data_IF_903132494901
#
_entry.id   IF_903132494901
#
_cell.length_a   1.000
_cell.length_b   1.000
_cell.length_c   1.000
_cell.angle_alpha   90.00
_cell.angle_beta   90.00
_cell.angle_gamma   90.00
#
_symmetry.space_group_name_H-M   'P 1'
#
loop_
_entity.id
_entity.type
_entity.pdbx_description
1 polymer ?
#
# COMPACT_ATOMS: atom_id res chain seq x y z
N UNK A 1 -1.42 -29.34 -11.72
CA UNK A 1 -0.38 -28.69 -11.95
C UNK A 1 0.72 -28.32 -10.74
N UNK A 2 1.25 -28.87 -9.87
CA UNK A 2 2.11 -28.46 -9.10
C UNK A 2 3.07 -27.65 -9.31
N UNK A 3 2.74 -26.38 -9.68
CA UNK A 3 3.82 -25.34 -10.04
C UNK A 3 4.74 -24.74 -9.17
N UNK A 4 4.23 -24.68 -7.99
CA UNK A 4 4.57 -24.48 -6.42
C UNK A 4 4.09 -25.18 -5.04
N UNK A 5 4.97 -25.10 -4.08
CA UNK A 5 3.77 -25.77 -2.81
C UNK A 5 2.93 -24.30 -2.03
N UNK A 6 4.09 -23.27 -2.10
CA UNK A 6 2.98 -22.08 -1.50
C UNK A 6 3.25 -20.66 -2.73
N UNK A 7 2.31 -20.17 -2.34
CA UNK A 7 2.94 -18.50 -3.01
C UNK A 7 2.55 -17.60 -2.08
N UNK A 8 3.08 -16.19 -2.81
CA UNK A 8 3.26 -15.09 -1.87
C UNK A 8 2.57 -14.08 -2.79
N UNK A 9 1.56 -13.31 -1.78
CA UNK A 9 0.10 -12.82 -2.49
C UNK A 9 -0.22 -11.59 -1.84
N UNK A 10 -0.26 -10.02 -2.40
CA UNK A 10 -1.19 -9.09 -1.29
C UNK A 10 -2.42 -9.46 -1.20
N UNK A 11 -3.05 -9.26 -0.14
CA UNK A 11 -4.71 -10.19 0.24
C UNK A 11 -4.99 -8.83 1.23
N UNK A 12 -6.61 -9.13 0.93
CA UNK A 12 -6.99 -7.98 1.84
C UNK A 12 -7.68 -8.72 3.17
N UNK A 13 -8.47 -9.24 2.76
CA UNK A 13 -9.53 -10.30 3.33
C UNK A 13 -9.62 -11.68 2.88
N UNK A 14 -8.78 -11.85 1.87
CA UNK A 14 -8.64 -13.44 1.82
C UNK A 14 -9.75 -14.08 1.01
N UNK A 15 -10.78 -13.00 0.82
CA UNK A 15 -12.12 -13.85 -0.08
C UNK A 15 -11.61 -14.30 -1.26
N UNK A 16 -10.49 -13.66 -2.08
CA UNK A 16 -10.16 -14.01 -3.52
C UNK A 16 -9.17 -15.35 -3.36
N UNK A 17 -8.63 -15.58 -2.16
CA UNK A 17 -7.66 -16.89 -2.14
C UNK A 17 -8.99 -18.05 -1.49
N UNK A 18 -10.17 -18.01 -0.75
CA UNK A 18 -10.93 -18.89 -0.36
C UNK A 18 -11.73 -19.13 -1.78
N UNK A 19 -12.36 -18.41 -2.32
CA UNK A 19 -12.87 -18.29 -4.17
C UNK A 19 -11.98 -19.46 -5.08
N UNK A 20 -10.66 -19.79 -4.45
CA UNK A 20 -9.85 -19.95 -5.42
C UNK A 20 -9.10 -22.19 -4.61
N UNK A 21 -10.36 -22.18 -3.64
CA UNK A 21 -9.49 -23.18 -2.59
C UNK A 21 -8.10 -23.08 -1.88
N UNK A 22 -7.84 -21.61 -1.57
CA UNK A 22 -6.38 -21.33 -1.27
C UNK A 22 -7.17 -20.35 0.38
N UNK A 23 -5.76 -21.25 1.40
CA UNK A 23 -6.15 -20.62 2.83
C UNK A 23 -4.71 -19.66 2.76
N UNK A 24 -5.14 -18.49 3.65
CA UNK A 24 -3.46 -17.66 4.62
C UNK A 24 -3.21 -18.20 5.28
N UNK A 25 -1.91 -19.05 5.02
CA UNK A 25 -1.19 -19.63 6.19
C UNK A 25 -0.65 -18.62 7.25
N UNK A 26 -0.02 -17.95 6.86
CA UNK A 26 0.37 -16.59 7.64
C UNK A 26 1.15 -14.83 6.78
N UNK A 27 0.54 -14.14 7.58
CA UNK A 27 0.56 -12.57 6.99
C UNK A 27 2.51 -12.02 7.72
N UNK A 28 2.87 -12.09 5.88
CA UNK A 28 4.43 -11.20 6.33
C UNK A 28 4.81 -10.54 6.60
N UNK A 29 3.82 -9.74 6.22
CA UNK A 29 3.75 -8.32 6.26
C UNK A 29 2.66 -7.16 5.98
N UNK A 30 2.40 -6.29 6.89
CA UNK A 30 1.75 -4.92 6.60
C UNK A 30 1.82 -3.88 5.59
N UNK A 31 0.88 -3.64 4.84
CA UNK A 31 1.34 -2.77 4.02
C UNK A 31 0.42 -1.67 3.83
N UNK A 32 1.22 -0.58 3.79
CA UNK A 32 0.62 1.34 3.78
C UNK A 32 0.45 2.04 2.84
N UNK A 33 0.12 2.89 2.33
CA UNK A 33 0.28 3.93 1.45
C UNK A 33 1.05 4.89 1.50
N UNK A 34 2.06 4.84 0.88
CA UNK A 34 2.69 6.47 1.55
C UNK A 34 2.67 7.64 0.43
N UNK A 35 2.26 8.71 0.13
CA UNK A 35 2.86 9.80 -0.19
C UNK A 35 4.35 10.13 -0.25
N UNK A 36 5.29 9.89 -1.69
CA UNK A 36 6.88 9.55 -1.63
C UNK A 36 6.44 11.11 -2.73
N UNK A 37 7.64 12.21 -2.33
CA UNK A 37 7.69 13.12 -2.87
C UNK A 37 9.74 12.94 -3.65
N UNK A 38 9.77 13.32 -5.07
CA UNK A 38 11.46 13.68 -5.49
C UNK A 38 12.20 14.19 -4.38
N UNK A 39 13.29 13.97 -4.18
CA UNK A 39 14.17 14.76 -3.04
C UNK A 39 14.88 15.94 -3.91
N UNK A 40 14.87 16.24 -5.12
CA UNK A 40 15.13 17.31 -5.68
C UNK A 40 14.25 18.15 -6.24
N UNK A 41 13.18 17.53 -6.40
CA UNK A 41 11.55 18.25 -6.68
C UNK A 41 10.92 18.92 -5.11
N UNK A 42 11.58 18.36 -4.32
CA UNK A 42 10.96 18.59 -2.92
C UNK A 42 11.72 19.58 -2.39
N UNK A 43 13.30 20.02 -2.61
CA UNK A 43 14.01 21.25 -2.29
C UNK A 43 13.49 22.33 -3.15
N UNK A 44 13.41 22.29 -4.34
CA UNK A 44 12.79 23.19 -5.60
C UNK A 44 11.24 23.58 -5.25
N UNK A 45 10.72 22.86 -5.08
CA UNK A 45 9.27 22.97 -5.24
C UNK A 45 8.50 22.98 -3.65
N UNK A 46 9.05 23.33 -2.99
CA UNK A 46 8.82 22.96 -1.14
C UNK A 46 7.58 23.56 -0.64
N UNK A 47 7.26 24.32 -1.54
CA UNK A 47 5.65 24.96 -1.03
C UNK A 47 4.53 24.48 -1.33
N UNK A 48 5.10 23.69 -2.65
CA UNK A 48 3.62 23.39 -3.10
C UNK A 48 3.73 22.40 -3.28
N UNK A 49 4.64 21.51 -2.99
CA UNK A 49 4.55 20.19 -2.26
C UNK A 49 4.07 19.73 -1.16
N UNK A 50 4.46 20.60 -0.03
CA UNK A 50 4.14 20.62 1.59
C UNK A 50 2.07 21.16 1.21
N UNK A 51 1.90 22.05 0.61
CA UNK A 51 0.46 22.26 0.08
C UNK A 51 -0.07 21.07 -0.05
N UNK A 52 0.19 20.73 -1.65
CA UNK A 52 -0.53 19.05 -1.56
C UNK A 52 -0.24 18.32 -0.47
N UNK A 53 0.66 17.72 0.51
CA UNK A 53 0.51 17.39 1.58
C UNK A 53 -0.62 17.50 2.52
N UNK A 54 -0.20 18.76 2.80
CA UNK A 54 -1.23 19.35 3.83
C UNK A 54 -3.15 18.93 3.32
N UNK A 55 -3.09 18.99 1.97
CA UNK A 55 -4.47 19.01 1.40
C UNK A 55 -4.58 17.45 1.52
N UNK A 56 -4.27 16.46 1.21
CA UNK A 56 -4.15 15.08 1.08
C UNK A 56 -4.51 14.67 2.52
N UNK A 57 -3.33 14.73 3.64
CA UNK A 57 -3.30 14.80 5.42
C UNK A 57 -5.22 15.15 5.78
N UNK A 58 -5.33 16.44 5.10
CA UNK A 58 -6.05 17.10 5.63
C UNK A 58 -7.52 16.19 5.19
N UNK A 59 -7.57 15.58 4.38
CA UNK A 59 -8.72 14.74 3.71
C UNK A 59 -8.44 12.84 4.36
N UNK A 60 -7.33 13.13 4.54
CA UNK A 60 -7.12 11.48 4.77
C UNK A 60 -7.22 11.06 6.70
N UNK A 61 -6.83 12.19 7.18
CA UNK A 61 -7.42 12.28 8.74
C UNK A 61 -8.69 12.84 9.41
N UNK A 62 -9.74 13.31 8.45
CA UNK A 62 -10.50 13.40 8.71
C UNK A 62 -11.41 12.62 9.84
N UNK A 63 -11.23 11.67 10.02
CA UNK A 63 -11.83 10.60 10.69
C UNK A 63 -10.72 10.15 12.32
#
# INVERSE_FOLDING_TARGET
VGLADMIVDIVETGATMKQNGLEVVETIMESSTYLIANKNSFFEKKSEILDIYEKINATVNTD
#
